data_IF_388922649979
#
_entry.id   IF_388922649979
#
_cell.length_a   1.000
_cell.length_b   1.000
_cell.length_c   1.000
_cell.angle_alpha   90.00
_cell.angle_beta   90.00
_cell.angle_gamma   90.00
#
_symmetry.space_group_name_H-M   'P 1'
#
loop_
_entity.id
_entity.type
_entity.pdbx_description
1 polymer ?
#
# COMPACT_ATOMS: atom_id res chain seq x y z
N UNK A 1 -10.66 -4.39 -9.84
CA UNK A 1 -9.39 -3.98 -9.23
C UNK A 1 -10.20 -2.14 -8.34
N UNK A 2 -10.47 -2.12 -7.33
CA UNK A 2 -11.25 -0.66 -6.81
C UNK A 2 -9.85 0.03 -6.86
N UNK A 3 -10.96 1.40 -6.56
CA UNK A 3 -10.47 2.61 -6.90
C UNK A 3 -9.00 2.43 -5.90
N UNK A 4 -9.14 2.45 -4.57
CA UNK A 4 -7.83 2.38 -3.54
C UNK A 4 -6.76 2.04 -3.99
N UNK A 5 -7.23 0.42 -4.93
CA UNK A 5 -5.95 -0.48 -5.15
C UNK A 5 -5.35 0.06 -5.96
N UNK A 6 -6.17 0.87 -6.99
CA UNK A 6 -5.31 1.78 -8.10
C UNK A 6 -4.67 2.85 -7.72
N UNK A 7 -5.12 3.56 -6.62
CA UNK A 7 -4.57 4.68 -6.01
C UNK A 7 -3.33 4.56 -5.82
N UNK A 8 -3.15 3.22 -5.00
CA UNK A 8 -1.75 2.98 -4.14
C UNK A 8 -1.14 2.37 -4.58
N UNK A 9 -1.28 1.40 -5.41
CA UNK A 9 -0.58 0.85 -6.53
C UNK A 9 0.03 2.26 -6.72
N UNK A 10 -0.77 2.87 -7.90
CA UNK A 10 0.26 4.12 -8.96
C UNK A 10 1.01 5.22 -7.96
N UNK A 11 0.64 5.36 -6.19
CA UNK A 11 1.50 6.02 -5.35
C UNK A 11 2.71 5.34 -4.84
N UNK A 12 2.80 4.11 -4.99
CA UNK A 12 4.15 3.26 -4.60
C UNK A 12 4.83 2.92 -5.78
N UNK A 13 4.53 3.32 -7.17
CA UNK A 13 5.03 3.15 -8.12
C UNK A 13 6.26 4.27 -8.02
N UNK A 14 5.98 5.53 -7.53
CA UNK A 14 6.82 6.33 -7.33
C UNK A 14 8.30 6.56 -6.57
N UNK A 15 9.29 6.47 -7.33
CA UNK A 15 10.19 5.66 -7.03
C UNK A 15 10.80 6.35 -5.40
N UNK A 16 10.79 7.63 -5.17
CA UNK A 16 11.20 8.32 -3.64
C UNK A 16 10.15 7.52 -2.21
N UNK A 17 8.54 6.82 -2.91
CA UNK A 17 7.81 6.28 -1.95
C UNK A 17 8.46 5.32 -1.76
N UNK A 18 8.36 4.21 -2.77
CA UNK A 18 9.56 3.02 -2.92
C UNK A 18 10.58 3.25 -2.13
N UNK A 19 11.27 3.90 -2.40
CA UNK A 19 12.33 4.12 -1.42
C UNK A 19 12.74 3.85 -0.02
N UNK A 20 11.41 4.75 0.39
CA UNK A 20 11.66 5.19 1.51
C UNK A 20 11.02 4.34 2.88
N UNK A 21 9.73 3.47 1.95
CA UNK A 21 9.20 2.38 2.62
C UNK A 21 10.28 1.32 2.70
N UNK A 22 11.11 0.90 1.99
CA UNK A 22 11.92 -0.03 2.20
C UNK A 22 12.97 0.33 3.07
N UNK A 23 13.39 2.04 3.30
CA UNK A 23 14.80 2.83 4.28
C UNK A 23 14.36 2.15 5.16
N UNK A 24 12.57 2.36 5.64
CA UNK A 24 12.28 2.22 7.14
C UNK A 24 12.24 1.10 6.69
N UNK A 25 11.70 0.04 6.74
CA UNK A 25 12.00 -1.36 6.62
C UNK A 25 13.07 -2.30 7.13
N UNK A 26 13.94 -1.78 6.28
CA UNK A 26 15.14 -2.40 6.53
C UNK A 26 16.38 -1.78 6.88
N UNK A 27 15.99 -0.53 7.22
CA UNK A 27 17.12 0.54 7.41
C UNK A 27 16.86 1.37 8.73
N UNK A 28 15.71 1.19 9.50
CA UNK A 28 15.53 1.55 10.14
C UNK A 28 14.98 3.55 10.13
N UNK A 29 15.00 3.85 8.56
CA UNK A 29 14.80 5.39 8.31
C UNK A 29 15.94 5.86 7.54
N UNK A 30 17.29 4.85 7.52
CA UNK A 30 18.36 5.55 7.00
C UNK A 30 18.20 5.63 5.55
N UNK A 31 18.63 6.45 4.60
CA UNK A 31 18.49 6.80 2.88
C UNK A 31 19.29 5.64 2.45
N UNK A 32 19.20 4.82 2.51
CA UNK A 32 20.14 3.74 2.14
C UNK A 32 20.00 3.15 0.09
N UNK A 33 18.33 3.14 0.57
CA UNK A 33 17.54 2.66 -1.08
C UNK A 33 17.76 4.32 -1.73
N UNK A 34 18.66 4.31 -2.68
CA UNK A 34 18.60 5.49 -3.77
C UNK A 34 17.14 5.40 -4.74
N UNK A 35 16.18 5.93 -4.45
CA UNK A 35 15.40 6.15 -5.45
C UNK A 35 15.81 6.37 -7.16
N UNK A 36 16.98 7.07 -7.18
CA UNK A 36 17.58 7.24 -8.50
C UNK A 36 18.23 6.12 -9.49
N UNK A 37 18.50 4.84 -7.96
CA UNK A 37 19.20 4.11 -8.56
C UNK A 37 18.41 2.42 -8.78
N UNK A 38 16.79 2.78 -8.51
CA UNK A 38 15.44 1.96 -8.40
C UNK A 38 14.75 1.73 -10.10
N UNK A 39 15.04 0.84 -10.63
CA UNK A 39 14.70 0.43 -11.82
C UNK A 39 13.27 -0.32 -11.93
N UNK A 40 11.69 -0.05 -12.34
CA UNK A 40 11.05 -0.71 -12.65
C UNK A 40 11.30 -1.92 -13.63
N UNK A 41 10.61 -3.34 -12.82
CA UNK A 41 10.51 -4.92 -13.36
C UNK A 41 8.68 -5.51 -13.86
N UNK A 42 9.17 -6.21 -14.89
CA UNK A 42 7.73 -6.67 -15.20
C UNK A 42 7.35 -7.15 -13.69
N UNK A 43 6.17 -7.09 -13.54
CA UNK A 43 5.82 -7.93 -12.27
C UNK A 43 4.86 -9.40 -13.01
N UNK A 44 4.36 -9.27 -14.02
CA UNK A 44 3.54 -10.60 -14.50
C UNK A 44 4.70 -11.55 -14.01
N UNK A 45 4.25 -12.59 -13.03
CA UNK A 45 4.43 -13.97 -12.71
C UNK A 45 3.95 -14.91 -13.29
N UNK A 46 4.00 -15.85 -13.93
CA UNK A 46 3.33 -16.76 -14.46
C UNK A 46 3.40 -18.21 -13.36
N UNK A 47 2.47 -18.26 -12.63
CA UNK A 47 2.33 -19.09 -11.85
C UNK A 47 1.31 -20.78 -12.34
N UNK A 48 1.56 -21.73 -12.57
CA UNK A 48 1.28 -23.13 -13.08
C UNK A 48 0.13 -23.09 -11.52
N UNK A 49 -1.31 -23.26 -11.66
CA UNK A 49 -2.37 -23.33 -10.81
C UNK A 49 -1.77 -24.71 -10.46
N UNK A 50 -1.66 -25.53 -9.23
CA UNK A 50 -2.05 -26.77 -8.76
C UNK A 50 -3.17 -27.04 -8.40
N UNK A 51 -4.10 -27.32 -9.07
CA UNK A 51 -5.71 -27.98 -9.17
C UNK A 51 -6.39 -26.94 -9.41
N UNK A 52 -6.34 -26.34 -10.29
CA UNK A 52 -7.65 -25.38 -10.84
C UNK A 52 -8.48 -26.77 -12.08
N UNK A 53 -9.34 -26.72 -11.50
CA UNK A 53 -10.59 -27.38 -12.23
C UNK A 53 -11.63 -26.49 -12.79
N UNK A 54 -12.07 -26.28 -14.28
CA UNK A 54 -13.41 -26.18 -14.15
C UNK A 54 -14.63 -26.35 -13.76
N UNK A 55 -15.72 -25.89 -14.03
CA UNK A 55 -16.89 -25.82 -13.35
C UNK A 55 -17.70 -27.67 -13.50
N UNK A 56 -16.62 -27.97 -14.92
CA UNK A 56 -17.17 -29.85 -14.30
C UNK A 56 -15.74 -30.35 -13.99
N UNK A 57 -14.99 -30.15 -13.36
CA UNK A 57 -13.80 -30.69 -12.49
C UNK A 57 -12.78 -31.31 -13.65
N UNK A 58 -12.59 -30.46 -14.62
CA UNK A 58 -11.17 -31.08 -15.53
C UNK A 58 -10.35 -30.02 -15.04
N UNK A 59 -9.18 -30.42 -15.15
CA UNK A 59 -8.11 -30.09 -14.58
C UNK A 59 -7.68 -28.99 -16.00
N UNK A 60 -8.08 -27.51 -15.99
CA UNK A 60 -7.52 -26.41 -16.55
C UNK A 60 -5.88 -26.02 -16.38
N UNK A 61 -5.23 -26.16 -17.33
CA UNK A 61 -3.31 -26.07 -17.52
C UNK A 61 -3.71 -24.30 -17.97
N UNK A 62 -4.77 -23.68 -17.04
CA UNK A 62 -4.34 -22.29 -17.85
C UNK A 62 -3.51 -21.38 -16.70
N UNK A 63 -2.25 -21.29 -16.99
CA UNK A 63 -1.14 -20.54 -16.30
C UNK A 63 -1.94 -19.31 -15.64
N UNK A 64 -2.17 -19.08 -14.20
CA UNK A 64 -2.73 -17.97 -13.81
C UNK A 64 -1.55 -17.01 -13.81
N UNK A 65 -1.84 -15.87 -14.19
CA UNK A 65 -0.76 -15.23 -14.12
C UNK A 65 -1.46 -14.45 -12.58
N UNK A 66 0.11 -14.51 -12.13
CA UNK A 66 0.10 -13.30 -10.82
C UNK A 66 0.47 -12.40 -11.16
N UNK A 67 -0.11 -11.24 -10.28
CA UNK A 67 0.59 -9.87 -10.80
C UNK A 67 0.78 -9.57 -9.10
N UNK A 68 2.31 -9.50 -8.77
CA UNK A 68 2.75 -8.26 -7.74
C UNK A 68 2.51 -6.88 -8.06
N UNK A 69 2.18 -5.68 -6.96
CA UNK A 69 1.55 -4.54 -7.20
C UNK A 69 2.83 -3.93 -7.94
N UNK A 70 4.23 -3.93 -7.19
CA UNK A 70 5.32 -3.26 -7.60
C UNK A 70 6.09 -4.12 -7.32
N UNK A 71 7.62 -3.79 -7.94
CA UNK A 71 8.62 -5.16 -8.53
C UNK A 71 9.58 -3.96 -8.83
N UNK A 72 11.02 -3.94 -8.10
CA UNK A 72 11.97 -3.37 -8.54
C UNK A 72 12.93 -3.92 -8.40
N UNK A 73 14.11 -3.54 -8.90
CA UNK A 73 15.60 -3.91 -8.65
C UNK A 73 16.14 -2.36 -7.70
N UNK A 74 17.04 -3.06 -7.06
CA UNK A 74 17.73 -1.72 -6.68
C UNK A 74 19.39 -1.91 -6.28
N UNK A 75 20.10 -1.12 -6.61
CA UNK A 75 21.58 -1.52 -6.07
C UNK A 75 21.65 -0.61 -4.63
N UNK A 76 22.36 -2.04 -3.97
CA UNK A 76 22.71 -1.30 -2.57
C UNK A 76 24.32 -1.26 -2.52
N UNK A 77 24.78 0.03 -2.34
CA UNK A 77 25.98 -0.18 -1.41
C UNK A 77 26.50 -0.48 -0.36
N UNK A 78 26.88 -1.08 0.39
CA UNK A 78 27.68 -1.01 1.15
C UNK A 78 29.26 -1.94 1.57
N UNK A 79 29.77 -0.93 2.19
CA UNK A 79 30.96 -1.50 2.38
C UNK A 79 32.31 -1.52 1.37
N UNK A 80 31.98 -0.07 0.33
CA UNK A 80 32.14 -0.33 -0.80
C UNK A 80 31.84 -1.74 -1.94
N UNK A 81 31.09 -2.50 -1.52
CA UNK A 81 30.69 -3.50 -2.34
C UNK A 81 28.95 -2.99 -2.84
N UNK A 82 28.56 -3.54 -4.27
CA UNK A 82 27.31 -3.17 -4.58
C UNK A 82 26.29 -4.46 -4.56
N UNK A 83 25.50 -4.69 -3.91
CA UNK A 83 24.58 -5.93 -4.04
C UNK A 83 23.61 -5.08 -4.73
N UNK A 84 23.20 -6.13 -5.64
CA UNK A 84 21.76 -6.30 -6.00
C UNK A 84 20.46 -6.73 -5.26
N UNK A 85 19.56 -6.23 -5.30
CA UNK A 85 18.17 -6.67 -4.57
C UNK A 85 16.77 -6.66 -5.36
N UNK A 86 15.88 -7.75 -5.07
CA UNK A 86 15.12 -7.39 -6.04
C UNK A 86 13.93 -7.24 -4.75
N UNK A 87 12.96 -5.68 -5.19
CA UNK A 87 12.00 -5.23 -3.67
C UNK A 87 10.76 -5.52 -4.21
N UNK A 88 9.72 -6.12 -3.49
CA UNK A 88 8.61 -6.11 -3.96
C UNK A 88 7.46 -5.49 -3.00
N UNK A 89 6.20 -4.97 -3.34
CA UNK A 89 5.50 -4.29 -2.43
C UNK A 89 4.23 -4.99 -3.15
N UNK A 90 3.22 -5.25 -2.16
CA UNK A 90 1.61 -5.91 -1.84
C UNK A 90 1.12 -4.70 -1.39
N UNK A 91 0.42 -4.01 -1.85
CA UNK A 91 -0.04 -2.69 -1.16
C UNK A 91 -1.94 -3.55 -0.73
N UNK A 92 -2.23 -3.37 0.71
CA UNK A 92 -3.25 -3.94 0.82
C UNK A 92 -3.89 -3.47 1.72
N UNK A 93 -5.53 -2.88 1.33
CA UNK A 93 -6.57 -2.12 1.82
C UNK A 93 -7.41 -3.04 2.93
N UNK A 94 -7.26 -4.33 2.48
CA UNK A 94 -8.22 -5.79 3.43
C UNK A 94 -7.15 -6.43 3.75
N UNK A 95 -7.43 -6.93 5.12
CA UNK A 95 -6.60 -8.15 5.38
C UNK A 95 -6.67 -9.40 4.55
N UNK A 96 -5.15 -9.72 4.01
CA UNK A 96 -5.51 -11.13 3.34
C UNK A 96 -4.89 -12.00 3.74
N UNK A 97 -5.57 -13.18 4.83
CA UNK A 97 -5.32 -13.98 5.63
C UNK A 97 -4.45 -15.23 5.28
N UNK A 98 -3.93 -15.34 4.36
CA UNK A 98 -3.23 -16.22 3.42
C UNK A 98 -1.78 -15.21 2.97
N UNK A 99 -1.72 -14.37 2.90
CA UNK A 99 -0.40 -13.72 2.91
C UNK A 99 1.12 -14.29 2.82
N UNK A 100 1.15 -15.12 3.55
CA UNK A 100 2.80 -15.72 3.74
C UNK A 100 2.79 -16.71 2.97
N UNK A 101 1.45 -17.68 2.36
CA UNK A 101 1.62 -18.39 1.29
C UNK A 101 1.37 -17.35 -0.23
N UNK A 102 1.10 -16.49 0.12
CA UNK A 102 1.09 -15.64 -1.33
C UNK A 102 2.49 -14.65 -1.41
N UNK A 103 2.56 -14.26 -0.37
CA UNK A 103 4.66 -14.18 -0.72
C UNK A 103 5.41 -14.68 -0.98
N UNK A 104 5.10 -16.53 -0.32
CA UNK A 104 6.34 -17.05 -0.72
C UNK A 104 6.28 -17.82 -2.23
N UNK A 105 5.49 -17.72 -2.66
CA UNK A 105 4.64 -17.86 -4.05
C UNK A 105 5.42 -16.95 -4.90
N UNK A 106 5.33 -15.89 -4.61
CA UNK A 106 5.91 -14.88 -5.50
C UNK A 106 7.67 -14.80 -5.43
N UNK A 107 7.87 -14.70 -4.19
CA UNK A 107 9.63 -14.97 -3.94
C UNK A 107 10.21 -16.09 -4.64
N UNK A 108 8.97 -17.40 -4.71
CA UNK A 108 9.71 -18.52 -5.21
C UNK A 108 9.86 -18.26 -6.26
N UNK A 109 8.91 -17.73 -7.12
CA UNK A 109 9.05 -17.87 -8.85
C UNK A 109 10.10 -16.58 -9.24
N UNK A 110 10.28 -16.00 -8.48
CA UNK A 110 11.65 -14.52 -8.76
C UNK A 110 12.94 -15.66 -8.75
N UNK A 111 13.15 -16.40 -7.87
CA UNK A 111 14.13 -17.58 -7.72
C UNK A 111 14.04 -17.96 -8.68
N UNK A 112 12.97 -19.09 -8.76
CA UNK A 112 12.96 -19.46 -10.24
C UNK A 112 13.17 -19.07 -11.06
N UNK A 113 12.83 -17.95 -11.42
CA UNK A 113 13.20 -17.17 -12.88
C UNK A 113 14.75 -16.78 -12.89
N UNK A 114 15.48 -16.24 -11.96
CA UNK A 114 16.87 -16.25 -11.80
C UNK A 114 17.43 -17.33 -12.43
N UNK A 115 17.34 -18.80 -12.15
CA UNK A 115 17.81 -19.66 -12.01
C UNK A 115 17.72 -20.45 -13.43
N UNK A 116 16.46 -19.62 -13.96
CA UNK A 116 16.22 -20.08 -15.56
C UNK A 116 17.07 -19.29 -16.79
N UNK A 117 17.17 -17.79 -15.67
CA UNK A 117 17.82 -17.08 -16.78
C UNK A 117 19.19 -17.61 -16.43
N UNK A 118 20.20 -17.89 -15.77
CA UNK A 118 21.42 -18.26 -15.30
C UNK A 118 21.48 -19.32 -16.40
N UNK A 119 20.65 -20.60 -16.39
CA UNK A 119 20.58 -21.46 -17.13
C UNK A 119 20.58 -21.47 -18.80
N UNK A 120 19.62 -20.46 -18.95
CA UNK A 120 19.37 -19.81 -20.14
C UNK A 120 20.94 -19.48 -20.98
N UNK A 121 21.70 -18.59 -20.22
CA UNK A 121 22.47 -18.07 -20.50
C UNK A 121 23.82 -18.84 -20.72
N UNK A 122 23.95 -19.44 -19.95
CA UNK A 122 25.08 -20.79 -20.09
C UNK A 122 24.72 -21.60 -21.53
N UNK A 123 23.61 -22.05 -21.75
CA UNK A 123 23.66 -22.40 -22.74
C UNK A 123 23.83 -21.71 -24.11
N UNK A 124 23.60 -20.36 -23.73
CA UNK A 124 23.36 -19.34 -24.86
C UNK A 124 25.16 -19.61 -25.29
N UNK A 125 25.77 -19.17 -24.12
CA UNK A 125 27.24 -19.15 -24.22
C UNK A 125 27.98 -20.04 -24.63
N UNK A 126 27.77 -21.16 -24.71
CA UNK A 126 28.10 -22.45 -25.31
C UNK A 126 29.27 -22.64 -23.74
N UNK A 127 28.53 -22.38 -22.89
CA UNK A 127 29.38 -22.48 -21.08
C UNK A 127 28.97 -24.22 -21.09
N UNK A 128 30.19 -24.90 -20.79
CA UNK A 128 30.38 -26.51 -20.59
C UNK A 128 30.19 -26.32 -18.61
N UNK A 129 29.12 -27.04 -18.58
CA UNK A 129 29.14 -27.41 -17.08
C UNK A 129 30.79 -28.04 -16.39
N UNK A 130 31.45 -27.93 -15.19
CA UNK A 130 32.42 -28.51 -14.75
C UNK A 130 32.82 -29.72 -14.61
N UNK A 131 31.23 -30.14 -14.16
CA UNK A 131 30.70 -31.60 -13.57
C UNK A 131 29.43 -32.03 -14.11
N UNK A 132 29.05 -33.08 -13.59
CA UNK A 132 28.14 -33.89 -14.17
C UNK A 132 26.64 -32.98 -13.80
N UNK A 133 26.74 -32.54 -12.30
CA UNK A 133 25.52 -31.51 -11.64
C UNK A 133 25.57 -30.69 -11.92
N UNK A 134 26.55 -29.41 -12.68
CA UNK A 134 26.42 -28.99 -13.01
C UNK A 134 25.70 -28.53 -14.31
N UNK A 135 25.69 -29.77 -15.16
CA UNK A 135 25.64 -29.70 -16.64
C UNK A 135 24.24 -30.16 -16.29
N UNK A 136 23.54 -31.02 -15.95
CA UNK A 136 22.51 -31.07 -15.62
C UNK A 136 20.99 -30.14 -15.16
N UNK A 137 21.92 -29.41 -14.04
CA UNK A 137 21.40 -28.07 -13.66
C UNK A 137 21.16 -27.20 -14.29
N UNK A 138 22.41 -27.03 -15.21
CA UNK A 138 22.58 -25.83 -15.93
C UNK A 138 22.74 -24.59 -14.98
N UNK A 139 22.66 -24.62 -13.82
CA UNK A 139 23.29 -23.55 -12.32
C UNK A 139 24.58 -24.44 -12.36
N UNK A 140 25.45 -23.61 -12.26
CA UNK A 140 27.06 -23.62 -11.61
C UNK A 140 27.39 -23.38 -10.74
N UNK A 141 28.41 -23.94 -9.62
CA UNK A 141 28.58 -23.98 -8.43
C UNK A 141 28.92 -22.55 -7.92
N UNK A 142 29.53 -21.44 -9.22
CA UNK A 142 29.68 -20.14 -8.38
C UNK A 142 28.45 -19.32 -8.76
N UNK A 143 28.03 -19.91 -9.48
CA UNK A 143 26.56 -18.77 -9.63
C UNK A 143 26.10 -18.37 -8.59
N UNK A 144 25.11 -17.35 -8.73
CA UNK A 144 24.39 -16.80 -7.23
C UNK A 144 23.03 -15.81 -7.97
N UNK A 145 22.40 -16.11 -6.97
CA UNK A 145 20.98 -15.22 -7.04
C UNK A 145 20.91 -13.78 -6.13
N UNK A 146 19.61 -13.23 -7.08
CA UNK A 146 19.96 -11.83 -6.37
C UNK A 146 18.65 -12.21 -5.47
N UNK A 147 18.81 -12.04 -4.00
CA UNK A 147 17.58 -11.75 -2.91
C UNK A 147 16.44 -10.98 -3.37
N UNK A 148 15.49 -11.84 -3.29
CA UNK A 148 14.04 -10.40 -3.36
C UNK A 148 13.53 -10.86 -1.96
N UNK A 149 13.22 -9.24 -1.69
CA UNK A 149 12.43 -9.20 -0.34
C UNK A 149 10.92 -8.25 -0.78
N UNK A 150 10.07 -9.03 -0.17
CA UNK A 150 8.69 -8.51 -0.55
C UNK A 150 8.16 -7.55 1.15
N UNK A 151 8.03 -6.65 0.89
CA UNK A 151 6.88 -5.85 1.73
C UNK A 151 5.85 -5.82 1.30
N UNK A 152 4.91 -5.91 2.77
CA UNK A 152 3.69 -6.15 2.74
C UNK A 152 2.82 -4.46 3.24
N UNK A 153 2.18 -3.61 2.69
CA UNK A 153 1.89 -2.24 3.38
C UNK A 153 0.37 -2.13 3.23
N UNK A 154 -0.15 -1.86 4.60
CA UNK A 154 -1.27 -2.08 4.92
C UNK A 154 -1.79 -0.99 4.75
N UNK A 155 -3.04 -0.27 3.85
CA UNK A 155 -3.44 1.01 4.15
C UNK A 155 -4.92 0.90 4.33
N UNK A 156 -5.00 -0.30 5.21
CA UNK A 156 -6.10 0.12 6.60
C UNK A 156 -6.38 0.95 7.42
N UNK A 157 -7.57 1.42 8.21
CA UNK A 157 -7.36 1.79 9.37
C UNK A 157 -7.43 0.87 10.52
N UNK A 158 -7.88 -0.31 10.32
CA UNK A 158 -8.01 -1.07 11.53
C UNK A 158 -6.24 -2.12 11.50
N UNK A 159 -6.18 -2.51 12.85
CA UNK A 159 -5.19 -3.42 12.79
C UNK A 159 -4.43 -4.68 12.01
N UNK A 160 -4.04 -4.78 11.53
CA UNK A 160 -3.59 -6.28 10.59
C UNK A 160 -3.93 -7.74 11.77
N UNK A 161 -4.53 -8.00 11.63
CA UNK A 161 -4.89 -9.67 12.67
C UNK A 161 -4.58 -10.55 11.87
N UNK A 162 -4.44 -10.72 10.30
CA UNK A 162 -4.30 -11.78 9.92
C UNK A 162 -2.51 -12.65 10.51
N UNK A 163 -2.48 -13.63 9.78
CA UNK A 163 -1.44 -14.41 10.26
C UNK A 163 0.10 -13.64 9.66
N UNK A 164 1.08 -13.26 10.45
CA UNK A 164 2.39 -12.82 9.69
C UNK A 164 3.82 -13.78 9.64
N UNK A 165 3.50 -15.08 9.77
CA UNK A 165 4.13 -16.45 9.65
C UNK A 165 3.73 -17.31 9.30
N UNK A 166 4.57 -18.53 8.02
CA UNK A 166 3.66 -19.64 7.41
C UNK A 166 3.48 -20.66 9.29
N UNK A 167 4.43 -20.50 9.98
CA UNK A 167 4.44 -21.57 11.03
C UNK A 167 2.58 -21.16 11.60
N UNK A 168 2.45 -20.11 11.83
CA UNK A 168 1.55 -19.42 12.50
C UNK A 168 -0.10 -20.02 11.83
N UNK A 169 0.10 -19.96 10.30
CA UNK A 169 -0.93 -20.90 9.43
C UNK A 169 -0.91 -22.62 9.91
N UNK A 170 0.10 -23.25 10.15
CA UNK A 170 -0.01 -24.58 10.25
C UNK A 170 -0.95 -25.38 11.37
N UNK A 171 -2.08 -26.11 10.70
CA UNK A 171 -2.80 -26.84 11.43
C UNK A 171 -1.79 -27.74 12.95
N UNK A 172 -0.98 -27.74 12.62
CA UNK A 172 -0.02 -28.40 13.87
C UNK A 172 0.59 -27.68 14.46
N UNK A 173 0.60 -27.76 15.43
CA UNK A 173 1.95 -26.69 16.63
C UNK A 173 2.83 -27.08 17.12
N UNK A 174 3.41 -28.77 16.83
CA UNK A 174 4.29 -29.20 17.20
C UNK A 174 5.57 -28.65 16.98
N UNK A 175 6.06 -28.18 18.07
CA UNK A 175 7.69 -27.33 17.68
C UNK A 175 8.76 -28.66 17.12
N UNK A 176 8.70 -29.63 17.40
CA UNK A 176 9.93 -30.81 16.65
C UNK A 176 9.70 -31.33 15.41
N UNK A 177 8.40 -31.06 14.97
CA UNK A 177 7.83 -31.10 13.46
C UNK A 177 7.69 -29.62 12.53
N UNK A 178 7.93 -28.78 13.41
CA UNK A 178 7.75 -26.96 12.88
C UNK A 178 9.39 -26.89 12.45
N UNK A 179 10.10 -27.23 13.38
CA UNK A 179 11.69 -27.38 12.62
C UNK A 179 12.36 -27.81 11.76
N UNK A 180 11.35 -28.79 11.11
CA UNK A 180 11.34 -29.31 9.45
C UNK A 180 11.11 -28.74 8.20
N UNK A 181 10.13 -27.51 8.89
CA UNK A 181 9.25 -26.69 8.13
C UNK A 181 9.86 -25.42 8.01
N UNK A 182 10.41 -24.94 7.03
CA UNK A 182 11.18 -23.45 6.57
C UNK A 182 9.92 -22.45 6.72
N UNK A 183 9.80 -21.73 7.87
CA UNK A 183 9.07 -20.27 8.45
C UNK A 183 9.04 -19.26 7.80
N UNK A 184 8.42 -18.98 6.77
CA UNK A 184 8.64 -17.70 5.56
C UNK A 184 7.92 -16.41 6.85
N UNK A 185 8.24 -15.21 6.92
CA UNK A 185 7.93 -14.01 7.66
C UNK A 185 7.24 -13.09 6.54
N UNK A 186 6.45 -12.59 7.11
CA UNK A 186 6.36 -11.36 6.36
C UNK A 186 6.20 -10.14 6.73
N UNK A 187 7.41 -9.56 6.12
CA UNK A 187 7.25 -8.00 6.45
C UNK A 187 6.17 -6.77 6.34
N UNK A 188 5.72 -6.57 7.14
CA UNK A 188 4.44 -5.66 7.18
C UNK A 188 4.89 -4.25 7.57
N UNK A 189 4.15 -3.22 6.97
CA UNK A 189 4.31 -2.29 7.36
C UNK A 189 2.93 -2.03 7.80
N UNK A 190 2.23 -1.84 9.19
CA UNK A 190 0.95 -1.59 9.65
C UNK A 190 0.52 -0.29 10.11
N UNK A 191 0.16 0.64 9.75
CA UNK A 191 -0.23 2.09 10.46
C UNK A 191 -0.85 1.63 12.00
N UNK A 192 -1.56 1.25 12.10
CA UNK A 192 -2.18 1.23 13.65
C UNK A 192 -1.17 0.97 14.64
N UNK A 193 0.25 0.13 14.28
CA UNK A 193 0.79 -0.63 15.22
C UNK A 193 2.08 0.41 15.38
N UNK A 194 2.02 1.22 14.33
CA UNK A 194 3.28 2.13 14.40
C UNK A 194 3.40 3.31 15.36
N UNK A 195 4.73 3.27 15.94
CA UNK A 195 4.59 4.96 17.00
C UNK A 195 4.66 6.01 16.31
N UNK A 196 4.70 7.16 17.14
CA UNK A 196 5.12 8.67 16.56
C UNK A 196 6.69 8.67 16.42
N UNK A 197 7.40 8.07 17.07
CA UNK A 197 8.84 8.17 16.47
C UNK A 197 9.17 7.02 15.23
N UNK A 198 8.25 6.11 14.92
CA UNK A 198 8.03 5.37 13.75
C UNK A 198 7.66 6.09 12.05
N UNK A 199 6.69 7.13 12.67
CA UNK A 199 6.28 8.04 11.59
C UNK A 199 7.54 8.89 11.19
N UNK A 200 8.35 9.36 11.85
CA UNK A 200 9.34 10.01 12.13
C UNK A 200 10.14 9.68 11.61
N UNK A 201 10.18 8.59 11.13
CA UNK A 201 11.23 7.66 10.34
C UNK A 201 10.92 7.74 8.78
N UNK A 202 9.47 8.46 8.25
CA UNK A 202 9.62 8.55 6.40
C UNK A 202 9.93 9.62 6.49
N UNK A 203 10.72 9.73 5.32
CA UNK A 203 11.12 11.16 4.55
C UNK A 203 10.42 11.83 3.65
N UNK A 204 8.96 10.94 3.17
CA UNK A 204 8.32 11.39 1.64
C UNK A 204 6.84 11.59 2.60
N UNK A 205 6.19 11.85 1.48
CA UNK A 205 4.50 12.23 1.76
C UNK A 205 3.88 10.90 2.65
N UNK A 206 4.56 9.76 2.24
CA UNK A 206 4.41 8.31 3.06
C UNK A 206 4.10 8.55 4.53
N UNK A 207 4.93 9.22 5.41
CA UNK A 207 4.82 9.70 6.65
C UNK A 207 2.66 10.53 6.53
N UNK A 208 2.95 11.09 6.11
CA UNK A 208 1.23 12.20 6.34
C UNK A 208 -0.05 10.76 5.73
N UNK A 209 0.38 10.14 4.96
CA UNK A 209 -0.41 9.31 4.49
C UNK A 209 -0.68 7.89 5.60
N UNK A 210 0.03 7.26 6.08
CA UNK A 210 0.29 6.16 7.15
C UNK A 210 -0.47 7.06 8.10
N UNK A 211 -0.17 8.23 9.09
CA UNK A 211 -0.16 8.91 9.91
C UNK A 211 -1.85 9.26 9.47
N UNK A 212 -2.19 9.95 8.78
CA UNK A 212 -4.06 10.22 8.73
C UNK A 212 -4.31 8.71 8.50
N UNK A 213 -4.03 7.64 8.29
CA UNK A 213 -4.81 6.19 7.99
C UNK A 213 -4.89 5.70 9.38
N UNK A 214 -3.98 5.59 10.32
CA UNK A 214 -3.65 5.79 11.57
C UNK A 214 -4.67 6.33 12.47
N UNK A 215 -4.46 7.78 12.41
CA UNK A 215 -5.63 8.25 13.30
C UNK A 215 -6.50 8.72 12.61
N UNK A 216 -7.50 8.16 11.47
CA UNK A 216 -8.62 8.43 10.65
C UNK A 216 -9.96 7.73 11.35
N UNK A 217 -10.07 7.50 12.63
CA UNK A 217 -10.92 6.34 13.02
C UNK A 217 -11.23 7.09 14.71
N UNK A 218 -9.60 8.38 14.89
CA UNK A 218 -10.26 9.47 16.15
C UNK A 218 -10.14 10.25 15.90
N UNK A 219 -11.30 11.08 15.93
CA UNK A 219 -11.45 12.47 15.62
C UNK A 219 -10.48 13.49 16.35
N UNK A 220 -9.77 13.02 17.49
CA UNK A 220 -8.89 13.74 18.22
C UNK A 220 -7.52 13.56 17.55
N UNK A 221 -7.31 12.31 17.94
CA UNK A 221 -5.78 12.37 17.47
C UNK A 221 -5.73 12.72 15.73
N UNK A 222 -6.60 12.56 14.65
CA UNK A 222 -6.34 12.76 13.64
C UNK A 222 -6.90 14.89 13.64
N UNK A 223 -7.44 15.48 14.37
CA UNK A 223 -6.87 16.88 14.73
C UNK A 223 -5.59 17.41 14.80
N UNK A 224 -4.98 16.77 16.13
CA UNK A 224 -3.63 17.09 16.33
C UNK A 224 -2.90 16.67 15.66
N UNK A 225 -2.96 15.78 14.96
CA UNK A 225 -2.20 15.35 13.90
C UNK A 225 -2.33 16.57 12.36
N UNK A 226 -3.38 16.66 12.31
CA UNK A 226 -2.68 17.55 11.16
C UNK A 226 -2.86 19.21 11.79
N UNK A 227 -3.02 19.41 13.10
CA UNK A 227 -3.11 21.08 13.48
C UNK A 227 -1.33 20.94 13.56
N UNK A 228 -1.23 22.56 12.92
CA UNK A 228 -0.07 22.70 12.98
C UNK A 228 1.14 21.87 11.69
N UNK A 229 0.96 21.24 11.05
CA UNK A 229 1.87 19.98 10.20
C UNK A 229 1.66 20.52 8.85
N UNK A 230 2.63 21.25 8.47
CA UNK A 230 3.21 21.78 7.28
C UNK A 230 3.25 20.66 5.89
N UNK A 231 3.67 19.79 6.56
CA UNK A 231 3.94 18.47 5.92
C UNK A 231 2.19 17.62 5.09
N UNK A 232 1.49 18.27 5.50
CA UNK A 232 0.02 18.42 4.62
C UNK A 232 -0.25 18.82 3.81
N UNK A 233 0.67 19.94 3.39
CA UNK A 233 0.65 20.46 1.83
C UNK A 233 1.71 19.15 0.87
N UNK A 234 1.01 18.57 0.50
CA UNK A 234 1.78 16.71 0.07
C UNK A 234 1.40 17.45 -1.47
N UNK A 235 1.85 16.08 -1.86
CA UNK A 235 1.70 15.94 -3.69
C UNK A 235 0.38 15.04 -3.59
N UNK A 236 -0.76 15.98 -4.86
CA UNK A 236 -1.95 15.19 -5.26
C UNK A 236 -1.95 13.56 -5.04
N UNK A 237 -0.79 12.89 -5.80
CA UNK A 237 -1.28 11.55 -5.54
C UNK A 237 -1.05 10.93 -3.99
N UNK A 238 -0.58 11.58 -3.12
CA UNK A 238 -0.37 10.96 -1.48
C UNK A 238 -2.14 11.47 -1.31
N UNK A 239 -2.62 12.52 -1.61
CA UNK A 239 -3.95 12.76 -1.22
C UNK A 239 -5.15 12.09 -1.58
N UNK A 240 -4.80 11.77 -2.95
CA UNK A 240 -5.69 10.90 -3.52
C UNK A 240 -5.67 9.43 -2.48
N UNK A 241 -4.86 8.91 -2.16
CA UNK A 241 -4.33 8.08 -1.43
C UNK A 241 -5.51 7.65 -0.19
N UNK A 242 -5.25 8.93 0.67
CA UNK A 242 -6.25 9.29 1.76
C UNK A 242 -7.19 9.26 1.45
N UNK A 243 -7.91 9.83 0.21
CA UNK A 243 -9.39 9.98 0.19
C UNK A 243 -9.36 8.30 -0.02
N UNK A 244 -9.16 7.70 -0.93
CA UNK A 244 -9.46 6.50 -1.59
C UNK A 244 -9.54 5.78 -0.07
N UNK A 245 -8.73 6.01 0.90
CA UNK A 245 -9.07 4.44 1.81
C UNK A 245 -9.31 5.08 2.95
N UNK A 246 -9.39 6.07 3.13
CA UNK A 246 -10.14 6.60 4.26
C UNK A 246 -11.83 6.88 4.16
N UNK A 247 -12.21 6.94 2.80
CA UNK A 247 -13.35 7.24 2.60
C UNK A 247 -13.62 9.02 2.60
N UNK A 248 -12.64 9.65 3.13
CA UNK A 248 -12.66 10.81 3.66
C UNK A 248 -13.13 11.81 2.13
N UNK A 249 -13.92 12.69 2.04
CA UNK A 249 -14.42 13.41 0.88
C UNK A 249 -13.92 14.62 0.63
N UNK A 250 -12.27 14.21 0.40
CA UNK A 250 -11.42 15.61 0.47
C UNK A 250 -11.86 15.96 -1.79
N UNK A 251 -12.08 17.36 -1.67
CA UNK A 251 -12.38 17.87 -2.91
C UNK A 251 -10.82 17.87 -3.47
N UNK A 252 -10.43 17.02 -4.55
CA UNK A 252 -8.79 17.23 -5.23
C UNK A 252 -9.38 16.91 -6.95
N UNK A 253 -8.57 18.41 -7.52
CA UNK A 253 -8.84 18.82 -8.81
C UNK A 253 -8.11 17.60 -9.51
N UNK A 254 -8.60 17.43 -10.72
CA UNK A 254 -7.88 15.94 -11.76
C UNK A 254 -6.73 16.86 -11.87
N UNK A 255 -6.32 18.04 -12.63
CA UNK A 255 -4.87 18.52 -12.55
C UNK A 255 -4.13 19.11 -11.83
N UNK A 256 -4.91 19.03 -10.24
CA UNK A 256 -3.82 19.36 -9.08
C UNK A 256 -2.81 18.50 -9.45
N UNK A 257 -0.88 19.25 -9.00
CA UNK A 257 0.42 18.46 -8.63
C UNK A 257 0.15 18.60 -6.81
N UNK A 258 -0.46 19.66 -6.28
CA UNK A 258 -0.43 19.57 -4.77
C UNK A 258 -1.66 19.83 -3.83
N UNK A 259 -1.66 19.63 -2.89
CA UNK A 259 -3.18 19.78 -2.04
C UNK A 259 -2.87 20.18 -0.83
N UNK A 260 -3.26 20.76 0.07
CA UNK A 260 -3.13 21.06 1.49
C UNK A 260 -4.13 20.57 1.84
N UNK A 261 -4.16 19.05 2.42
CA UNK A 261 -5.04 18.28 2.84
C UNK A 261 -5.66 18.93 4.53
N UNK A 262 -4.57 19.79 5.31
CA UNK A 262 -5.39 20.59 6.21
C UNK A 262 -6.19 21.13 5.88
N UNK A 263 -6.51 22.05 5.18
CA UNK A 263 -7.12 22.92 4.83
C UNK A 263 -8.32 22.23 4.06
N UNK A 264 -8.16 21.57 3.10
CA UNK A 264 -9.52 20.59 2.21
C UNK A 264 -10.52 19.80 3.00
N UNK A 265 -9.17 19.48 4.52
CA UNK A 265 -10.71 18.80 5.64
C UNK A 265 -11.01 20.25 6.39
N UNK A 266 -10.59 21.07 6.36
CA UNK A 266 -11.25 22.51 7.39
C UNK A 266 -12.19 22.50 6.42
N UNK A 267 -11.95 22.68 5.20
CA UNK A 267 -13.54 23.18 4.55
C UNK A 267 -14.60 22.17 4.22
N UNK A 268 -14.08 20.88 4.39
CA UNK A 268 -14.96 19.74 4.23
C UNK A 268 -16.04 20.02 5.93
N UNK A 269 -15.02 19.92 7.03
CA UNK A 269 -15.54 20.31 8.50
C UNK A 269 -16.76 21.64 8.63
N UNK A 270 -16.50 22.44 7.77
CA UNK A 270 -17.37 23.36 7.91
C UNK A 270 -18.56 23.90 6.81
N UNK A 271 -17.94 23.13 5.80
CA UNK A 271 -19.15 22.49 5.15
C UNK A 271 -20.39 21.77 5.63
N UNK A 272 -19.92 20.59 6.05
CA UNK A 272 -20.81 19.98 7.07
C UNK A 272 -21.39 20.77 8.02
N UNK A 273 -20.72 21.66 8.81
CA UNK A 273 -21.42 22.26 9.76
C UNK A 273 -22.43 23.01 9.27
N UNK A 274 -22.07 23.40 8.65
CA UNK A 274 -23.42 24.68 7.62
C UNK A 274 -24.78 23.83 6.69
N UNK A 275 -24.24 22.46 6.36
CA UNK A 275 -25.83 21.63 5.71
C UNK A 275 -26.20 21.15 7.22
N UNK A 276 -25.41 20.59 8.59
CA UNK A 276 -26.30 20.49 9.64
C UNK A 276 -27.28 21.23 9.73
N UNK A 277 -26.51 22.89 9.98
CA UNK A 277 -27.42 23.64 10.65
C UNK A 277 -28.68 24.27 9.80
N UNK A 278 -28.37 24.25 8.52
CA UNK A 278 -29.54 24.66 7.61
C UNK A 278 -30.33 23.41 7.69
N UNK A 279 -30.36 22.38 7.56
CA UNK A 279 -31.13 21.07 7.42
C UNK A 279 -32.10 21.61 8.92
N UNK A 280 -31.42 21.65 10.02
CA UNK A 280 -32.15 21.68 10.86
C UNK A 280 -32.95 22.90 11.29
N UNK A 281 -32.61 24.30 10.69
CA UNK A 281 -33.17 25.24 10.24
C UNK A 281 -34.49 25.06 9.67
N UNK A 282 -34.37 24.50 8.30
CA UNK A 282 -35.25 24.47 7.42
C UNK A 282 -36.46 23.37 7.96
N UNK A 283 -35.83 22.44 8.97
CA UNK A 283 -37.35 21.79 9.35
C UNK A 283 -38.03 22.23 10.66
N UNK A 284 -37.07 23.67 11.34
CA UNK A 284 -38.01 24.61 12.08
C UNK A 284 -38.48 25.89 11.12
N UNK A 285 -38.49 25.70 10.17
CA UNK A 285 -39.33 26.57 9.51
C UNK A 285 -40.65 25.59 8.51
N UNK A 286 -40.14 24.59 7.97
CA UNK A 286 -41.81 23.90 7.31
C UNK A 286 -42.11 23.49 8.90
N UNK A 287 -41.77 23.12 9.91
CA UNK A 287 -43.31 23.48 11.07
C UNK A 287 -43.24 24.22 11.53
N UNK A 288 -43.59 25.47 10.91
CA UNK A 288 -43.78 26.93 11.02
C UNK A 288 -43.60 27.57 12.26
N UNK A 289 -42.46 27.22 13.21
CA UNK A 289 -41.84 27.75 13.98
C UNK A 289 -40.68 28.95 14.04
N UNK A 290 -40.19 28.61 12.62
CA UNK A 290 -39.34 30.05 12.19
C UNK A 290 -39.87 30.97 10.85
N UNK A 291 -39.62 31.90 10.80
CA UNK A 291 -39.89 32.10 9.47
C UNK A 291 -38.18 32.20 8.18
N UNK A 292 -38.51 31.77 7.46
CA UNK A 292 -36.83 31.97 6.51
C UNK A 292 -36.25 33.06 6.62
N UNK A 293 -36.23 33.91 6.68
CA UNK A 293 -35.88 35.35 7.09
C UNK A 293 -34.86 35.00 8.55
N UNK A 294 -35.74 34.38 9.40
CA UNK A 294 -34.72 34.20 10.77
C UNK A 294 -33.70 33.14 10.67
N UNK A 295 -34.29 32.13 10.44
CA UNK A 295 -33.23 30.66 9.95
C UNK A 295 -32.68 31.38 9.25
N UNK A 296 -32.25 31.83 8.10
CA UNK A 296 -31.37 32.67 7.30
C UNK A 296 -30.72 33.60 8.32
N UNK A 297 -31.16 34.31 8.75
CA UNK A 297 -30.33 35.09 9.70
C UNK A 297 -29.49 34.32 10.71
N UNK A 298 -30.04 33.03 11.39
CA UNK A 298 -29.38 32.12 12.57
C UNK A 298 -28.40 31.67 11.64
N UNK A 299 -28.29 31.47 10.33
CA UNK A 299 -27.47 30.19 9.36
C UNK A 299 -26.12 31.59 9.01
N UNK A 300 -26.64 32.32 9.45
CA UNK A 300 -25.55 33.51 8.93
C UNK A 300 -25.04 33.92 7.29
N UNK A 301 -26.51 33.54 7.08
CA UNK A 301 -26.63 33.36 5.38
C UNK A 301 -27.64 34.49 4.86
N UNK A 302 -28.07 34.83 3.38
CA UNK A 302 -28.89 35.76 2.95
C UNK A 302 -29.97 34.73 2.63
N UNK A 303 -31.24 35.05 2.60
CA UNK A 303 -32.47 34.80 2.24
C UNK A 303 -32.24 33.60 1.30
N UNK A 304 -31.92 34.17 -0.05
CA UNK A 304 -31.49 33.50 -1.17
C UNK A 304 -30.43 32.72 -1.19
N UNK A 305 -29.42 32.95 -0.29
CA UNK A 305 -28.37 31.44 0.05
C UNK A 305 -29.08 30.26 1.08
N UNK A 306 -29.87 30.48 1.66
CA UNK A 306 -30.32 29.61 2.42
C UNK A 306 -31.43 29.04 1.84
N UNK A 307 -32.04 29.33 1.19
CA UNK A 307 -33.28 29.03 0.27
C UNK A 307 -32.52 27.95 -1.07
N UNK A 308 -31.22 28.32 -1.38
CA UNK A 308 -30.46 27.45 -2.25
C UNK A 308 -29.99 26.24 -1.89
N UNK A 309 -29.67 26.44 -0.46
CA UNK A 309 -29.07 25.33 0.26
C UNK A 309 -30.02 24.60 1.05
N UNK A 310 -31.03 24.78 1.29
CA UNK A 310 -32.51 23.81 1.46
C UNK A 310 -32.50 23.09 0.09
N UNK A 311 -32.52 23.67 -1.20
CA UNK A 311 -33.05 23.04 -2.10
C UNK A 311 -31.89 22.08 -2.60
N UNK A 312 -30.50 22.12 -2.10
CA UNK A 312 -30.00 21.14 -2.48
C UNK A 312 -30.08 19.54 -1.31
N UNK A 313 -30.77 20.01 -0.60
CA UNK A 313 -30.41 18.98 0.89
C UNK A 313 -32.16 18.09 0.61
N UNK A 314 -32.94 18.78 -0.37
CA UNK A 314 -34.23 18.25 -0.55
C UNK A 314 -34.62 17.21 -1.53
#
# INVERSE_FOLDING_TARGET
MGLADTVTKAYMKENTVFADAFNYLIYGGKAVVDPAQLQELDTTEIALPFGAQDENGNQTADAVQKYRDVLKSAVIKQDDEAAYILLGIENQTDIHYAMPVRNIVYDALQYGKQVADIAAKHRTDGSKGHSRGEYLSGFYKDDKITPVITLVLHFGANEWDGPLSLHEMMAVKNESLLNFVQDYQVHLIDPAKLSKEDLEKFSTSLREVIGYIKYSKDKKRLTEFLTDNPRMLMEANAARVIKAVTNTPLDIPEDAEVIDVCKAVEDMMNESKTEGAVAVLAGLVKDGLLSIKEAAHRANMTESAFEAEVKKLS
#
